data_IF_137076269194
#
_entry.id   IF_137076269194
#
_cell.length_a   1.000
_cell.length_b   1.000
_cell.length_c   1.000
_cell.angle_alpha   90.00
_cell.angle_beta   90.00
_cell.angle_gamma   90.00
#
_symmetry.space_group_name_H-M   'P 1'
#
loop_
_entity.id
_entity.type
_entity.pdbx_description
1 polymer ?
#
# COMPACT_ATOMS: atom_id res chain seq x y z
N UNK A 1 -3.51 8.66 46.68
CA UNK A 1 -2.87 7.66 45.80
C UNK A 1 -3.62 8.29 44.63
N UNK A 2 -3.26 9.14 43.82
CA UNK A 2 -3.80 9.68 42.61
C UNK A 2 -3.47 8.74 41.52
N UNK A 3 -4.66 7.61 41.44
CA UNK A 3 -4.69 6.84 39.85
C UNK A 3 -4.48 8.17 39.09
N UNK A 4 -3.39 8.53 38.07
CA UNK A 4 -3.46 9.34 37.03
C UNK A 4 -4.12 8.68 36.19
N UNK A 5 -5.81 9.65 35.87
CA UNK A 5 -6.19 9.22 34.60
C UNK A 5 -5.62 9.10 33.33
N UNK A 6 -4.64 8.43 32.84
CA UNK A 6 -4.40 8.65 31.70
C UNK A 6 -5.27 8.05 30.70
N UNK A 7 -5.89 9.03 29.75
CA UNK A 7 -6.60 8.40 28.45
C UNK A 7 -5.49 8.62 27.81
N UNK A 8 -5.31 7.27 26.90
CA UNK A 8 -4.63 7.05 25.78
C UNK A 8 -5.53 7.81 24.46
N UNK A 9 -5.26 8.57 23.86
CA UNK A 9 -5.80 8.34 22.52
C UNK A 9 -5.33 6.80 21.97
N UNK A 10 -6.50 6.55 21.18
CA UNK A 10 -6.28 5.73 20.18
C UNK A 10 -6.12 6.72 18.73
N UNK A 11 -4.91 6.64 18.37
CA UNK A 11 -5.26 7.39 16.98
C UNK A 11 -3.52 7.02 16.09
N UNK A 12 -3.53 5.49 15.50
CA UNK A 12 -2.44 5.50 14.98
C UNK A 12 -3.21 6.04 13.50
N UNK A 13 -3.66 7.05 13.15
CA UNK A 13 -4.22 7.77 12.02
C UNK A 13 -3.74 7.31 10.31
N UNK A 14 -4.13 6.25 9.64
CA UNK A 14 -3.52 5.52 8.95
C UNK A 14 -2.48 6.97 7.82
N UNK A 15 -1.81 6.84 7.35
CA UNK A 15 -0.95 7.86 6.72
C UNK A 15 -0.88 7.51 5.10
N UNK A 16 -1.11 7.53 3.97
CA UNK A 16 -0.89 7.70 2.68
C UNK A 16 0.71 7.41 2.29
N UNK A 17 0.71 6.09 2.26
CA UNK A 17 1.94 5.42 1.62
C UNK A 17 1.93 5.70 0.60
N UNK A 18 2.82 6.66 -0.53
CA UNK A 18 3.29 6.18 -1.84
C UNK A 18 4.06 4.59 -1.79
N UNK A 19 3.85 4.00 -2.93
CA UNK A 19 4.61 2.59 -3.26
C UNK A 19 4.39 2.87 -4.68
N UNK A 20 5.92 2.58 -5.20
CA UNK A 20 6.50 2.79 -6.77
C UNK A 20 6.70 0.74 -6.66
N UNK A 21 6.46 0.23 -7.92
CA UNK A 21 6.74 -1.06 -8.24
C UNK A 21 6.68 -1.28 -9.41
N UNK A 22 7.24 -2.79 -9.74
CA UNK A 22 6.75 -3.46 -11.42
C UNK A 22 5.76 -4.07 -11.47
N UNK A 23 4.88 -4.78 -12.42
CA UNK A 23 3.80 -5.46 -12.51
C UNK A 23 4.33 -6.20 -13.95
N UNK A 24 3.22 -7.37 -13.51
CA UNK A 24 3.46 -8.20 -14.63
C UNK A 24 2.26 -7.57 -16.29
N UNK A 25 2.33 -7.63 -17.45
CA UNK A 25 1.66 -7.56 -18.01
C UNK A 25 0.46 -7.58 -18.47
N UNK A 26 0.14 -9.23 -17.32
CA UNK A 26 -1.36 -9.23 -17.51
C UNK A 26 -1.63 -9.04 -15.85
N UNK A 27 -2.82 -8.02 -15.54
CA UNK A 27 -2.64 -7.01 -14.06
C UNK A 27 -4.10 -8.32 -13.57
N UNK A 28 -3.82 -9.36 -12.33
CA UNK A 28 -4.68 -9.74 -11.62
C UNK A 28 -4.99 -9.20 -10.63
N UNK A 29 -6.29 -8.15 -10.13
CA UNK A 29 -6.35 -7.43 -8.96
C UNK A 29 -7.32 -8.48 -8.26
N UNK A 30 -7.77 -8.23 -7.00
CA UNK A 30 -8.47 -8.98 -6.01
C UNK A 30 -9.22 -7.50 -5.13
N UNK A 31 -10.62 -7.74 -5.49
CA UNK A 31 -11.02 -7.04 -4.04
C UNK A 31 -11.40 -7.60 -2.86
N UNK A 32 -10.20 -6.79 -2.19
CA UNK A 32 -11.07 -6.90 -0.69
C UNK A 32 -12.07 -5.43 -0.56
N UNK A 33 -13.21 -6.29 1.07
CA UNK A 33 -13.71 -5.46 1.36
C UNK A 33 -13.49 -3.73 1.94
N UNK A 34 -13.53 -2.71 2.16
CA UNK A 34 -13.18 -1.70 2.83
C UNK A 34 -11.51 -1.00 2.29
N UNK A 35 -10.65 -1.68 1.16
CA UNK A 35 -9.97 -1.24 0.62
C UNK A 35 -10.11 -0.12 -0.30
N UNK A 36 -9.87 1.29 0.74
CA UNK A 36 -9.24 2.40 -0.18
C UNK A 36 -7.69 2.49 -0.49
N UNK A 37 -7.50 2.13 -1.30
CA UNK A 37 -6.25 2.25 -2.13
C UNK A 37 -6.71 2.26 -3.58
N UNK A 38 -6.03 3.78 -4.02
CA UNK A 38 -5.59 4.34 -5.26
C UNK A 38 -4.55 3.73 -5.91
N UNK A 39 -4.57 3.58 -7.33
CA UNK A 39 -2.97 3.17 -8.22
C UNK A 39 -3.34 3.62 -9.40
N UNK A 40 -2.30 3.72 -10.09
CA UNK A 40 -1.65 4.13 -11.52
C UNK A 40 -1.07 3.16 -11.73
N UNK A 41 -1.21 2.50 -12.86
CA UNK A 41 -0.29 1.26 -13.78
C UNK A 41 -0.08 1.83 -15.16
N UNK A 42 1.51 1.98 -15.53
CA UNK A 42 1.40 2.32 -16.82
C UNK A 42 2.66 1.17 -17.63
N UNK A 43 1.69 0.55 -18.54
CA UNK A 43 2.86 -0.50 -19.18
C UNK A 43 4.29 -0.15 -19.79
N UNK A 44 5.22 -0.63 -19.41
CA UNK A 44 6.74 0.00 -19.65
C UNK A 44 6.97 -0.90 -20.88
N UNK A 45 6.64 -1.99 -21.28
CA UNK A 45 6.78 -3.22 -21.97
C UNK A 45 5.71 -4.23 -22.33
N UNK A 46 6.21 -5.33 -23.45
CA UNK A 46 4.76 -6.05 -23.75
C UNK A 46 5.11 -6.99 -22.56
N UNK A 47 5.45 -7.10 -21.58
CA UNK A 47 5.70 -8.01 -20.82
C UNK A 47 5.55 -7.82 -18.96
N UNK A 48 5.96 -6.30 -18.98
CA UNK A 48 6.09 -5.75 -17.58
C UNK A 48 5.24 -4.32 -17.86
N UNK A 49 5.01 -3.00 -16.47
CA UNK A 49 4.61 -2.45 -16.66
C UNK A 49 4.41 -1.93 -15.19
N UNK A 50 4.84 -0.53 -14.53
CA UNK A 50 5.23 0.06 -13.40
C UNK A 50 3.94 0.79 -13.02
N UNK A 51 3.82 0.47 -11.66
CA UNK A 51 2.61 1.42 -11.13
C UNK A 51 3.60 2.30 -9.76
N UNK A 52 2.18 3.32 -9.80
CA UNK A 52 2.12 3.65 -8.30
C UNK A 52 1.20 3.54 -7.57
N UNK A 53 1.32 3.44 -6.06
CA UNK A 53 -0.48 3.05 -4.93
C UNK A 53 -0.21 4.41 -3.91
N UNK A 54 -1.19 4.70 -3.56
CA UNK A 54 -1.06 5.30 -2.85
C UNK A 54 -2.31 4.65 -1.66
N UNK A 55 -1.56 4.22 -0.73
CA UNK A 55 -1.87 2.81 0.79
C UNK A 55 -1.95 3.50 1.83
N UNK A 56 -2.78 3.96 2.02
CA UNK A 56 -3.19 4.26 3.09
C UNK A 56 -3.02 2.99 4.80
N UNK A 57 -2.10 3.14 5.40
CA UNK A 57 -1.70 1.98 6.29
C UNK A 57 -0.83 3.06 7.71
N UNK A 58 -0.77 1.76 8.41
CA UNK A 58 0.10 2.44 9.59
C UNK A 58 1.20 2.72 9.76
N UNK A 59 2.50 1.63 8.73
CA UNK A 59 3.55 1.73 8.33
C UNK A 59 3.91 1.49 6.89
N UNK A 60 4.91 1.31 6.01
CA UNK A 60 5.51 0.81 5.20
C UNK A 60 5.16 -0.54 4.93
N UNK A 61 5.51 -1.26 6.00
CA UNK A 61 5.18 -3.02 5.24
C UNK A 61 3.87 -3.03 5.84
N UNK A 62 3.02 -2.70 6.04
CA UNK A 62 1.22 -2.90 5.80
C UNK A 62 0.89 -2.46 4.83
N UNK A 63 1.39 -0.99 4.36
CA UNK A 63 1.29 -0.69 2.95
C UNK A 63 1.93 -1.91 2.31
N UNK A 64 3.09 -2.11 2.22
CA UNK A 64 3.14 -3.18 1.15
C UNK A 64 2.56 -4.57 0.83
N UNK A 65 1.86 -5.14 1.96
CA UNK A 65 1.17 -6.13 2.12
C UNK A 65 0.10 -6.11 1.64
N UNK A 66 -0.99 -4.72 2.57
CA UNK A 66 -2.09 -4.64 1.59
C UNK A 66 -1.80 -4.30 0.17
N UNK A 67 -1.33 -3.77 -0.58
CA UNK A 67 -0.80 -3.89 -1.56
C UNK A 67 -0.50 -5.27 -2.96
N UNK A 68 0.04 -6.05 -1.93
CA UNK A 68 0.09 -7.17 -2.27
C UNK A 68 -0.81 -8.15 -2.05
N UNK A 69 -1.55 -8.31 -1.52
CA UNK A 69 -3.06 -8.86 -0.76
C UNK A 69 -4.06 -8.21 -2.33
N UNK A 70 -3.90 -7.25 -3.20
CA UNK A 70 -4.69 -6.61 -4.04
C UNK A 70 -4.12 -7.02 -5.48
N UNK A 71 -3.16 -6.83 -5.99
CA UNK A 71 -2.38 -6.70 -6.69
C UNK A 71 -0.99 -7.98 -6.79
N UNK A 72 -0.54 -8.53 -7.72
CA UNK A 72 0.81 -9.11 -7.99
C UNK A 72 2.00 -8.26 -8.31
N UNK A 73 2.71 -7.75 -7.31
CA UNK A 73 3.73 -6.77 -7.66
C UNK A 73 4.89 -7.96 -7.74
N UNK A 74 5.95 -7.85 -8.51
CA UNK A 74 7.33 -8.49 -9.05
C UNK A 74 7.89 -7.62 -8.33
N UNK A 75 8.57 -6.36 -8.29
CA UNK A 75 9.75 -5.50 -7.85
C UNK A 75 9.23 -4.26 -7.27
N UNK A 76 9.58 -3.93 -5.84
CA UNK A 76 9.62 -3.04 -5.57
C UNK A 76 10.66 -1.80 -5.81
N UNK A 77 10.51 -0.33 -6.26
CA UNK A 77 11.09 0.62 -6.74
C UNK A 77 11.46 1.34 -5.44
N UNK A 78 12.33 1.41 -4.17
CA UNK A 78 12.63 2.31 -3.83
C UNK A 78 13.22 3.46 -4.26
N UNK A 79 12.55 4.48 -3.86
CA UNK A 79 13.33 6.24 -4.27
C UNK A 79 14.13 5.75 -3.09
N UNK A 80 15.74 5.69 -3.68
CA UNK A 80 16.58 6.30 -3.13
C UNK A 80 16.81 7.85 -2.76
#
# INVERSE_FOLDING_TARGET
MTEDNIVKFPDIKDRVHILHFKVPAVISMHKKADSDIALEIRRLNEREGIGQAWVPAKNMTEAKKKLHDMIKVTEWIDDA
#
